data_IF_525078065305
#
_entry.id   IF_525078065305
#
_cell.length_a   1.000
_cell.length_b   1.000
_cell.length_c   1.000
_cell.angle_alpha   90.00
_cell.angle_beta   90.00
_cell.angle_gamma   90.00
#
_symmetry.space_group_name_H-M   'P 1'
#
loop_
_entity.id
_entity.type
_entity.pdbx_description
1 polymer ?
#
# COMPACT_ATOMS: atom_id res chain seq x y z
N UNK A 1 -19.65 12.89 -34.71
CA UNK A 1 -17.74 12.16 -35.39
C UNK A 1 -17.55 11.95 -34.60
N UNK A 2 -17.72 10.30 -34.04
CA UNK A 2 -16.90 9.59 -33.12
C UNK A 2 -15.53 9.19 -32.93
N UNK A 3 -14.50 10.26 -32.03
CA UNK A 3 -13.01 9.58 -32.49
C UNK A 3 -12.83 8.19 -31.95
N UNK A 4 -12.29 7.75 -32.75
CA UNK A 4 -11.60 6.11 -31.94
C UNK A 4 -11.22 6.52 -30.60
N UNK A 5 -12.06 5.88 -29.72
CA UNK A 5 -11.43 5.56 -28.74
C UNK A 5 -10.12 4.76 -28.48
N UNK A 6 -8.78 5.41 -28.66
CA UNK A 6 -7.77 4.98 -28.50
C UNK A 6 -7.32 4.12 -27.35
N UNK A 7 -7.27 2.84 -27.47
CA UNK A 7 -7.18 1.86 -26.78
C UNK A 7 -6.21 2.16 -25.29
N UNK A 8 -6.33 2.82 -24.54
CA UNK A 8 -5.83 3.14 -23.30
C UNK A 8 -4.14 2.06 -23.03
N UNK A 9 -2.97 2.69 -22.65
CA UNK A 9 -2.07 2.09 -22.51
C UNK A 9 -2.01 0.58 -21.59
N UNK A 10 -3.37 0.76 -20.48
CA UNK A 10 -2.99 -0.59 -19.86
C UNK A 10 -4.57 -0.85 -19.99
N UNK A 11 -5.26 -1.24 -21.58
CA UNK A 11 -6.27 -1.68 -21.67
C UNK A 11 -5.51 -3.09 -22.61
N UNK A 12 -5.53 -3.56 -21.45
CA UNK A 12 -5.25 -5.44 -22.14
C UNK A 12 -4.47 -6.25 -21.33
N UNK A 13 -3.67 -5.39 -20.09
CA UNK A 13 -3.09 -6.44 -19.09
C UNK A 13 -4.65 -6.98 -18.51
N UNK A 14 -4.56 -8.44 -17.56
CA UNK A 14 -5.94 -8.75 -17.41
C UNK A 14 -5.97 -8.80 -15.52
N UNK A 15 -6.98 -9.39 -15.62
CA UNK A 15 -7.14 -8.36 -13.63
C UNK A 15 -7.46 -9.48 -12.39
N UNK A 16 -6.88 -10.99 -13.16
CA UNK A 16 -6.81 -12.26 -12.71
C UNK A 16 -7.86 -13.01 -12.76
N UNK A 17 -8.20 -14.38 -13.60
CA UNK A 17 -6.96 -15.59 -13.34
C UNK A 17 -5.29 -15.81 -13.71
N UNK A 18 -4.95 -14.99 -14.24
CA UNK A 18 -3.97 -14.64 -14.80
C UNK A 18 -2.40 -13.83 -14.42
N UNK A 19 -2.04 -13.31 -13.19
CA UNK A 19 -0.78 -13.21 -13.15
C UNK A 19 -0.36 -15.01 -12.66
N UNK A 20 -0.52 -16.06 -13.48
CA UNK A 20 -0.23 -17.16 -13.63
C UNK A 20 1.17 -17.23 -13.20
N UNK A 21 1.98 -16.41 -13.60
CA UNK A 21 3.67 -16.42 -13.69
C UNK A 21 3.96 -15.33 -12.76
N UNK A 22 4.63 -15.53 -12.10
CA UNK A 22 5.58 -14.61 -11.74
C UNK A 22 7.08 -14.46 -12.15
N UNK A 23 6.93 -13.63 -12.29
CA UNK A 23 8.31 -13.71 -13.81
C UNK A 23 9.58 -13.68 -12.55
N UNK A 24 9.63 -13.13 -11.92
CA UNK A 24 10.70 -12.65 -10.58
C UNK A 24 10.47 -14.04 -9.43
N UNK A 25 10.20 -15.50 -10.19
CA UNK A 25 9.89 -16.54 -9.44
C UNK A 25 10.88 -17.27 -9.98
N UNK A 26 11.54 -16.98 -11.16
CA UNK A 26 12.79 -17.45 -11.93
C UNK A 26 13.76 -17.30 -10.95
N UNK A 27 14.90 -18.43 -10.89
CA UNK A 27 15.96 -18.33 -9.80
C UNK A 27 17.20 -17.36 -10.21
N UNK A 28 17.38 -16.68 -11.54
CA UNK A 28 18.44 -15.51 -12.20
C UNK A 28 18.20 -14.51 -11.05
N UNK A 29 19.19 -14.59 -10.95
CA UNK A 29 19.25 -12.61 -10.58
C UNK A 29 19.11 -12.00 -11.50
N UNK A 30 18.19 -10.51 -11.02
CA UNK A 30 18.28 -9.71 -12.62
C UNK A 30 20.02 -9.11 -12.39
N UNK A 31 20.22 -8.69 -13.84
CA UNK A 31 21.41 -8.02 -13.96
C UNK A 31 21.39 -6.44 -13.13
N UNK A 32 22.40 -6.30 -12.30
CA UNK A 32 22.35 -4.81 -11.96
C UNK A 32 22.71 -3.78 -13.68
N UNK A 33 22.17 -2.82 -12.98
CA UNK A 33 22.28 -1.33 -14.06
C UNK A 33 23.91 -1.13 -14.00
N UNK A 34 24.03 -0.82 -12.63
CA UNK A 34 25.93 -0.83 -12.96
C UNK A 34 26.34 -1.82 -11.63
N UNK A 35 27.77 -1.13 -11.41
CA UNK A 35 28.36 -2.49 -10.80
C UNK A 35 28.56 -1.78 -9.49
N UNK A 36 28.51 -2.55 -8.50
CA UNK A 36 28.62 -1.93 -6.82
C UNK A 36 30.05 -1.76 -6.89
N UNK A 37 30.48 -0.34 -6.24
CA UNK A 37 31.48 -0.57 -5.66
C UNK A 37 31.96 -1.87 -4.79
N UNK A 38 32.55 -2.42 -3.73
CA UNK A 38 33.01 -2.66 -2.82
C UNK A 38 33.35 -2.52 -2.01
N UNK A 39 32.25 -1.76 -1.35
CA UNK A 39 32.11 -0.65 0.13
C UNK A 39 32.38 -1.83 1.32
N UNK A 40 33.15 -2.66 2.38
CA UNK A 40 33.09 -3.16 3.25
C UNK A 40 32.43 -2.25 4.13
N UNK A 41 30.96 -2.42 4.38
CA UNK A 41 30.17 -1.93 5.87
C UNK A 41 29.58 -2.93 6.49
N UNK A 42 28.96 -2.13 7.44
CA UNK A 42 28.24 -3.03 8.43
C UNK A 42 26.63 -3.68 7.63
N UNK A 43 26.53 -4.67 8.37
CA UNK A 43 25.11 -5.63 7.62
C UNK A 43 25.13 -6.06 6.30
N UNK A 44 24.28 -7.17 6.47
CA UNK A 44 24.34 -8.33 4.92
C UNK A 44 23.61 -7.77 3.84
N UNK A 45 23.97 -7.76 2.37
CA UNK A 45 23.42 -7.32 1.68
C UNK A 45 22.00 -8.46 1.70
N UNK A 46 21.33 -7.91 0.50
CA UNK A 46 20.08 -8.54 0.12
C UNK A 46 20.54 -10.35 0.08
N UNK A 47 21.19 -10.46 -0.58
CA UNK A 47 21.49 -12.05 -0.88
C UNK A 47 22.47 -13.11 0.20
N UNK A 48 23.17 -11.95 0.84
CA UNK A 48 23.80 -12.50 2.37
C UNK A 48 22.47 -12.37 3.48
N UNK A 49 21.85 -11.81 3.54
CA UNK A 49 20.45 -11.96 4.63
C UNK A 49 19.79 -12.69 3.75
N UNK A 50 19.07 -12.98 2.92
CA UNK A 50 18.47 -14.36 2.04
C UNK A 50 19.37 -15.72 2.79
N UNK A 51 19.94 -15.85 2.52
CA UNK A 51 21.24 -17.37 2.93
C UNK A 51 20.71 -17.46 4.41
N UNK A 52 20.99 -16.40 5.09
CA UNK A 52 20.76 -16.44 6.41
C UNK A 52 19.37 -16.20 7.11
N UNK A 53 18.40 -16.26 6.55
CA UNK A 53 16.84 -15.93 6.84
C UNK A 53 16.04 -16.71 7.62
N UNK A 54 16.03 -18.15 7.63
CA UNK A 54 16.05 -19.51 8.14
C UNK A 54 16.46 -19.60 9.23
N UNK A 55 17.74 -19.34 9.45
CA UNK A 55 18.74 -19.31 10.56
C UNK A 55 18.62 -18.30 11.56
N UNK A 56 18.23 -16.93 11.27
CA UNK A 56 18.34 -15.97 12.16
C UNK A 56 16.62 -15.99 12.94
N UNK A 57 16.76 -16.73 13.79
CA UNK A 57 15.28 -16.33 14.41
C UNK A 57 13.87 -15.90 14.24
N UNK A 58 14.09 -17.16 12.89
CA UNK A 58 12.89 -16.72 11.98
C UNK A 58 11.39 -17.26 12.70
N UNK A 59 10.70 -15.99 12.82
CA UNK A 59 9.26 -16.28 12.73
C UNK A 59 7.97 -16.39 11.85
N UNK A 60 7.63 -17.36 11.98
CA UNK A 60 6.25 -17.38 10.54
C UNK A 60 5.30 -16.48 10.71
N UNK A 61 4.68 -16.34 12.21
CA UNK A 61 3.97 -15.33 13.03
C UNK A 61 4.01 -14.20 12.48
N UNK A 62 5.71 -13.53 12.76
CA UNK A 62 6.09 -12.49 12.35
C UNK A 62 5.89 -11.52 10.83
N UNK A 63 6.34 -12.99 10.34
CA UNK A 63 6.94 -12.74 8.98
C UNK A 63 5.71 -12.58 7.69
N UNK A 64 4.64 -12.97 8.22
CA UNK A 64 3.31 -13.11 7.37
C UNK A 64 2.03 -13.13 7.39
N UNK A 65 1.26 -12.69 7.03
CA UNK A 65 -0.68 -12.75 7.87
C UNK A 65 -0.98 -13.87 6.86
N UNK A 66 -2.01 -14.79 7.17
CA UNK A 66 -2.29 -15.37 6.42
C UNK A 66 -3.88 -15.56 6.47
N UNK A 67 -4.21 -15.86 5.19
CA UNK A 67 -6.21 -16.13 4.79
C UNK A 67 -6.05 -17.54 4.65
N UNK A 68 -7.49 -17.98 5.13
CA UNK A 68 -7.92 -19.71 4.21
C UNK A 68 -6.50 -20.16 3.35
N UNK A 69 -5.08 -20.18 4.23
CA UNK A 69 -4.25 -21.21 4.25
C UNK A 69 -3.35 -20.31 3.10
N UNK A 70 -3.60 -18.82 2.51
CA UNK A 70 -2.82 -17.93 1.98
C UNK A 70 -2.24 -16.82 2.39
N UNK A 71 -0.96 -16.93 2.31
CA UNK A 71 -0.25 -15.29 2.34
C UNK A 71 -1.21 -14.30 1.82
N UNK A 72 -1.75 -13.25 2.30
CA UNK A 72 -2.30 -12.03 1.74
C UNK A 72 -1.53 -10.92 2.23
N UNK A 73 -0.16 -10.97 3.16
CA UNK A 73 0.77 -9.65 3.01
C UNK A 73 1.51 -10.01 4.26
N UNK A 74 3.08 -9.53 4.24
CA UNK A 74 3.79 -9.14 4.91
C UNK A 74 3.07 -9.68 6.70
N UNK A 75 3.72 -9.69 7.65
CA UNK A 75 3.67 -9.38 9.09
C UNK A 75 4.35 -8.11 9.60
N UNK A 76 4.69 -8.14 10.78
CA UNK A 76 5.69 -6.90 11.09
C UNK A 76 7.57 -6.78 10.96
N UNK A 77 7.49 -8.26 10.79
CA UNK A 77 8.97 -8.09 10.53
C UNK A 77 9.35 -7.80 8.74
N UNK A 78 8.81 -8.74 8.07
CA UNK A 78 8.46 -8.90 7.06
C UNK A 78 8.08 -7.17 6.33
N UNK A 79 7.61 -6.43 6.80
CA UNK A 79 6.82 -4.94 6.28
C UNK A 79 8.00 -4.48 6.85
N UNK A 80 8.79 -4.71 7.90
CA UNK A 80 9.48 -3.50 8.86
C UNK A 80 11.00 -3.29 7.72
N UNK A 81 11.59 -4.66 7.26
CA UNK A 81 12.24 -4.86 6.15
C UNK A 81 12.01 -3.93 5.17
N UNK A 82 10.59 -4.41 4.19
CA UNK A 82 10.65 -4.09 3.41
C UNK A 82 10.35 -2.28 3.10
N UNK A 83 9.58 -1.89 4.11
CA UNK A 83 9.79 -0.33 4.03
C UNK A 83 10.94 0.28 4.22
N UNK A 84 11.67 -0.37 5.05
CA UNK A 84 13.00 0.48 5.09
C UNK A 84 13.38 0.58 3.75
N UNK A 85 13.66 -0.42 3.11
CA UNK A 85 13.96 -0.55 1.31
C UNK A 85 13.49 0.43 0.92
N UNK A 86 12.05 0.84 0.88
CA UNK A 86 11.33 1.55 0.00
C UNK A 86 11.32 2.66 0.69
N UNK A 87 11.61 3.33 1.52
CA UNK A 87 12.51 4.52 2.17
C UNK A 87 13.74 4.71 1.40
N UNK A 88 14.28 4.05 1.27
CA UNK A 88 15.27 4.49 0.40
C UNK A 88 15.45 4.77 -0.57
N UNK A 89 14.41 3.97 -1.97
CA UNK A 89 14.11 3.99 -2.90
C UNK A 89 13.29 5.69 -2.91
N UNK A 90 12.52 5.58 -2.45
CA UNK A 90 11.60 7.11 -2.14
C UNK A 90 12.60 7.82 -2.52
N UNK A 91 13.20 7.92 -1.25
CA UNK A 91 14.55 9.40 -1.07
C UNK A 91 15.37 9.13 -2.57
N UNK A 92 15.97 8.34 -3.22
CA UNK A 92 16.41 7.77 -4.07
C UNK A 92 15.78 9.09 -5.69
N UNK A 93 14.63 8.83 -5.67
CA UNK A 93 13.80 8.74 -6.70
C UNK A 93 13.19 10.00 -6.50
N UNK A 94 13.25 10.97 -5.39
CA UNK A 94 12.69 12.33 -5.17
C UNK A 94 13.71 12.75 -5.95
N UNK A 95 14.99 12.84 -5.46
CA UNK A 95 16.22 12.91 -5.73
C UNK A 95 16.70 13.11 -7.45
N UNK A 96 15.49 12.76 -8.30
CA UNK A 96 16.32 11.80 -9.39
C UNK A 96 16.94 10.83 -9.72
N UNK A 97 17.55 10.49 -8.24
CA UNK A 97 18.54 9.43 -8.30
C UNK A 97 17.93 8.08 -8.37
N UNK A 98 18.99 6.74 -9.10
CA UNK A 98 18.79 5.72 -8.64
C UNK A 98 19.79 4.75 -7.78
N UNK A 99 19.55 3.48 -7.60
CA UNK A 99 20.06 2.81 -6.41
C UNK A 99 20.93 1.71 -7.34
N UNK A 100 20.76 1.09 -8.56
CA UNK A 100 21.54 0.82 -10.17
C UNK A 100 21.79 -0.58 -9.65
N UNK A 101 21.82 -1.11 -7.89
CA UNK A 101 22.23 -2.10 -8.17
C UNK A 101 21.94 -2.17 -6.75
N UNK A 102 20.12 -2.17 -6.04
CA UNK A 102 19.78 -2.34 -5.14
C UNK A 102 20.49 -3.52 -3.89
N UNK A 103 19.99 -4.75 -5.00
CA UNK A 103 20.63 -6.14 -3.99
C UNK A 103 22.24 -6.38 -3.37
N UNK A 104 23.14 -5.63 -3.75
CA UNK A 104 24.55 -5.09 -3.28
C UNK A 104 24.50 -4.24 -2.63
N UNK A 105 23.84 -3.01 -2.60
CA UNK A 105 23.76 -1.95 -2.11
C UNK A 105 22.91 -1.51 -0.32
N UNK A 106 22.14 -2.11 -1.11
CA UNK A 106 21.70 -2.22 1.09
C UNK A 106 21.94 -3.21 1.72
N UNK A 107 21.96 -2.42 2.81
CA UNK A 107 22.71 -3.47 3.96
C UNK A 107 21.44 -3.53 5.09
N UNK A 108 21.20 -4.59 5.66
CA UNK A 108 20.22 -5.27 6.44
C UNK A 108 21.14 -5.70 7.91
N UNK A 109 20.80 -5.08 8.82
CA UNK A 109 20.99 -5.26 10.15
C UNK A 109 20.31 -5.86 11.36
N UNK A 110 21.13 -6.26 11.67
CA UNK A 110 20.34 -7.46 12.59
C UNK A 110 19.12 -7.40 13.23
N UNK A 111 18.31 -6.38 13.61
CA UNK A 111 16.97 -5.81 14.12
C UNK A 111 16.27 -5.35 12.46
N UNK A 112 16.93 -6.21 11.35
CA UNK A 112 15.97 -5.58 9.99
C UNK A 112 16.24 -4.20 9.66
N UNK A 113 16.38 -3.38 10.42
CA UNK A 113 16.72 -1.79 9.77
C UNK A 113 17.74 -2.10 8.57
N UNK A 114 17.39 -1.53 7.57
CA UNK A 114 18.28 -0.99 6.58
C UNK A 114 18.71 0.61 5.75
N UNK A 115 20.02 0.33 5.55
CA UNK A 115 20.98 0.91 5.22
C UNK A 115 21.21 0.79 3.96
N UNK A 116 22.02 2.20 3.38
CA UNK A 116 21.92 1.95 2.21
C UNK A 116 23.54 2.50 1.55
N UNK A 117 24.83 2.06 0.60
CA UNK A 117 26.07 2.05 0.88
C UNK A 117 26.04 3.48 -0.92
N UNK A 118 26.01 4.94 -0.51
CA UNK A 118 25.90 5.43 -2.11
C UNK A 118 27.16 5.11 -2.80
N UNK A 119 26.56 5.35 -3.86
CA UNK A 119 27.17 5.50 -5.20
C UNK A 119 27.34 6.61 -5.78
N UNK A 120 29.58 6.20 -5.69
CA UNK A 120 29.60 8.18 -6.08
C UNK A 120 29.68 8.67 -7.17
N UNK A 121 28.51 8.24 -7.98
CA UNK A 121 28.75 9.24 -9.73
C UNK A 121 27.82 9.78 -9.39
N UNK A 122 27.48 11.26 -10.21
CA UNK A 122 27.00 11.85 -10.68
C UNK A 122 25.78 11.43 -11.60
N UNK A 123 24.67 11.19 -11.64
CA UNK A 123 24.07 10.86 -12.83
C UNK A 123 23.38 11.68 -13.78
N UNK A 124 23.64 11.46 -14.78
CA UNK A 124 22.77 12.07 -15.98
C UNK A 124 21.37 11.73 -16.26
N UNK A 125 20.14 12.86 -16.60
CA UNK A 125 19.07 12.75 -16.51
C UNK A 125 18.27 11.44 -17.65
N UNK A 126 19.41 11.25 -18.57
CA UNK A 126 18.86 9.89 -19.48
C UNK A 126 18.96 9.19 -18.83
N UNK A 127 19.84 8.49 -17.98
CA UNK A 127 19.78 7.37 -17.39
C UNK A 127 18.57 6.94 -16.05
N UNK A 128 18.79 8.13 -16.02
CA UNK A 128 17.12 8.08 -14.45
C UNK A 128 16.20 7.12 -14.99
N UNK A 129 15.16 6.62 -16.35
CA UNK A 129 14.44 5.99 -16.43
C UNK A 129 14.69 4.08 -16.24
N UNK A 130 15.83 3.98 -16.81
CA UNK A 130 16.76 2.57 -16.75
C UNK A 130 17.10 1.98 -15.33
N UNK A 131 17.52 3.19 -14.69
CA UNK A 131 17.93 2.66 -13.28
C UNK A 131 16.90 2.90 -12.41
N UNK A 132 15.91 4.10 -12.47
CA UNK A 132 14.67 3.23 -11.92
C UNK A 132 13.70 2.43 -11.86
N UNK A 133 13.54 1.99 -13.28
CA UNK A 133 13.54 0.39 -13.91
C UNK A 133 14.09 -0.98 -13.27
N UNK A 134 15.12 -0.57 -13.17
CA UNK A 134 16.40 -1.91 -12.70
C UNK A 134 16.40 -1.80 -10.86
N UNK A 135 15.58 -0.64 -10.22
CA UNK A 135 15.51 -0.64 -8.89
C UNK A 135 14.07 -1.19 -8.43
N UNK A 136 13.15 -0.93 -9.34
CA UNK A 136 11.66 -1.73 -9.52
C UNK A 136 11.99 -3.20 -9.61
N UNK A 137 12.63 -3.84 -10.53
CA UNK A 137 12.67 -5.21 -11.04
C UNK A 137 13.20 -5.67 -9.92
N UNK A 138 14.63 -4.87 -9.16
CA UNK A 138 15.17 -5.28 -7.99
C UNK A 138 14.15 -5.76 -6.93
N UNK A 139 13.36 -5.16 -6.63
CA UNK A 139 12.49 -4.30 -5.10
C UNK A 139 11.52 -5.83 -5.35
N UNK A 140 10.68 -5.85 -6.63
CA UNK A 140 9.95 -7.05 -6.85
C UNK A 140 10.75 -8.36 -6.77
N UNK A 141 11.80 -8.61 -7.59
CA UNK A 141 12.45 -9.88 -7.50
C UNK A 141 12.90 -10.27 -5.81
N UNK A 142 13.58 -9.22 -4.87
CA UNK A 142 13.85 -9.58 -3.77
C UNK A 142 12.53 -10.04 -2.81
N UNK A 143 11.13 -9.20 -3.15
CA UNK A 143 10.01 -10.01 -2.78
C UNK A 143 9.69 -11.32 -2.96
N UNK A 144 9.89 -11.53 -4.41
CA UNK A 144 9.97 -12.61 -4.81
C UNK A 144 10.97 -13.98 -4.21
N UNK A 145 12.17 -13.41 -4.23
CA UNK A 145 12.67 -14.22 -3.60
C UNK A 145 13.01 -14.77 -1.96
N UNK A 146 11.82 -13.98 -1.01
CA UNK A 146 11.72 -13.87 0.15
C UNK A 146 10.95 -15.16 -0.21
N UNK A 147 9.62 -14.77 -0.67
CA UNK A 147 8.87 -16.03 -0.92
C UNK A 147 9.23 -17.36 -1.20
N UNK A 148 10.11 -17.11 -1.91
CA UNK A 148 10.83 -18.99 -2.30
C UNK A 148 11.91 -19.24 -1.10
N UNK A 149 12.06 -18.57 -0.41
CA UNK A 149 13.23 -19.14 0.61
C UNK A 149 12.30 -19.68 1.72
N UNK A 150 11.22 -18.93 2.40
CA UNK A 150 10.46 -19.61 3.47
C UNK A 150 9.26 -20.30 2.85
N UNK A 151 8.82 -20.46 1.25
CA UNK A 151 7.85 -21.46 1.10
C UNK A 151 8.35 -22.29 0.06
N UNK A 152 9.23 -23.10 -0.13
CA UNK A 152 10.72 -23.71 -1.07
C UNK A 152 9.40 -24.71 -1.93
N UNK A 153 8.82 -25.13 -1.18
CA UNK A 153 7.45 -26.20 -2.40
C UNK A 153 6.56 -25.79 -2.29
N UNK A 154 5.62 -24.59 -2.14
CA UNK A 154 4.69 -24.16 -2.77
C UNK A 154 4.42 -22.80 -2.73
N UNK A 155 5.47 -22.27 -3.33
CA UNK A 155 5.70 -20.47 -3.19
C UNK A 155 4.81 -19.61 -4.61
N UNK A 156 4.85 -20.79 -5.49
CA UNK A 156 3.94 -20.74 -6.89
C UNK A 156 2.24 -20.48 -6.52
N UNK A 157 1.99 -21.31 -5.65
CA UNK A 157 0.07 -21.12 -5.09
C UNK A 157 -0.13 -20.47 -3.56
N UNK A 158 1.02 -20.61 -2.85
CA UNK A 158 0.69 -20.07 -1.77
C UNK A 158 0.07 -18.69 -1.21
N UNK A 159 0.35 -17.88 -2.45
CA UNK A 159 0.13 -16.39 -2.56
C UNK A 159 -1.25 -16.07 -2.87
N UNK A 160 -1.92 -15.40 -2.43
CA UNK A 160 -2.99 -14.81 -2.47
C UNK A 160 -3.47 -14.19 -3.54
N UNK A 161 -4.20 -14.09 -4.13
CA UNK A 161 -4.74 -13.42 -5.54
C UNK A 161 -4.62 -12.28 -5.27
N UNK A 162 -4.73 -11.25 -4.59
CA UNK A 162 -4.26 -9.89 -3.94
C UNK A 162 -2.69 -9.52 -4.00
N UNK A 163 -2.02 -10.72 -2.82
CA UNK A 163 -0.77 -10.46 -2.90
C UNK A 163 -0.32 -9.77 -4.79
N UNK A 164 -0.62 -11.45 -5.26
CA UNK A 164 0.09 -11.43 -6.78
C UNK A 164 -0.37 -9.91 -7.43
N UNK A 165 -1.11 -9.28 -7.06
CA UNK A 165 -1.13 -8.16 -7.64
C UNK A 165 0.01 -7.23 -7.36
N UNK A 166 0.76 -7.61 -6.46
CA UNK A 166 1.87 -6.65 -6.32
C UNK A 166 2.74 -7.27 -7.34
N UNK A 167 2.82 -8.32 -7.78
CA UNK A 167 3.39 -8.91 -8.95
C UNK A 167 3.00 -8.57 -10.48
N UNK A 168 1.79 -7.63 -10.66
CA UNK A 168 1.36 -7.21 -11.91
C UNK A 168 1.92 -6.14 -12.83
N UNK A 169 2.07 -6.68 -13.85
CA UNK A 169 2.47 -6.23 -15.43
C UNK A 169 2.56 -4.73 -15.24
N UNK A 170 1.32 -4.13 -15.10
CA UNK A 170 1.39 -2.85 -14.50
C UNK A 170 2.42 -1.71 -14.22
N UNK A 171 3.49 -2.09 -13.14
CA UNK A 171 4.27 -1.53 -12.77
C UNK A 171 5.52 -1.29 -13.56
N UNK A 172 5.59 -2.85 -14.47
CA UNK A 172 7.02 -2.85 -14.77
C UNK A 172 7.01 -2.63 -16.14
N UNK A 173 5.40 -2.17 -16.57
CA UNK A 173 5.04 -1.46 -18.40
C UNK A 173 5.78 -0.19 -18.76
N UNK A 174 6.74 0.34 -19.57
CA UNK A 174 7.04 1.59 -19.52
C UNK A 174 6.34 2.77 -19.05
N UNK A 175 4.94 2.79 -19.40
CA UNK A 175 4.23 4.00 -18.51
C UNK A 175 3.81 4.03 -17.30
N UNK A 176 3.93 2.73 -16.64
CA UNK A 176 3.81 1.97 -15.15
C UNK A 176 5.39 2.53 -14.77
N UNK A 177 6.28 2.20 -15.42
CA UNK A 177 7.31 2.62 -14.13
C UNK A 177 7.34 4.11 -14.43
N UNK A 178 7.58 4.86 -15.24
CA UNK A 178 7.32 6.01 -16.47
C UNK A 178 6.59 7.01 -14.74
N UNK A 179 4.99 6.79 -14.52
CA UNK A 179 4.43 7.62 -13.69
C UNK A 179 3.21 6.88 -12.43
N UNK A 180 3.34 5.89 -12.33
CA UNK A 180 2.94 4.53 -11.53
C UNK A 180 3.94 3.95 -10.93
N UNK A 181 5.41 3.56 -10.70
CA UNK A 181 6.53 3.06 -10.12
C UNK A 181 6.25 3.38 -8.86
N UNK A 182 5.69 4.54 -8.31
CA UNK A 182 5.58 4.76 -6.94
C UNK A 182 4.96 3.97 -6.07
N UNK A 183 3.16 3.61 -7.05
CA UNK A 183 2.37 2.48 -6.68
C UNK A 183 2.62 1.73 -6.13
N UNK A 184 3.71 0.51 -6.55
CA UNK A 184 4.49 -0.87 -6.37
C UNK A 184 5.36 -0.15 -4.88
N UNK A 185 5.83 0.85 -4.67
CA UNK A 185 7.00 0.91 -3.52
C UNK A 185 5.25 0.99 -2.04
N UNK A 186 4.56 1.75 -2.75
CA UNK A 186 3.08 1.75 -2.01
C UNK A 186 2.29 0.73 -1.25
N UNK A 187 2.75 -0.41 -1.97
CA UNK A 187 1.80 -1.55 -2.14
C UNK A 187 1.59 -2.14 -0.99
N UNK A 188 0.03 -2.61 -0.92
CA UNK A 188 -0.87 -2.88 0.45
C UNK A 188 -0.53 -4.10 1.31
N UNK A 189 0.76 -5.17 0.53
CA UNK A 189 0.64 -6.12 1.10
C UNK A 189 2.09 -5.65 2.31
N UNK A 190 2.35 -4.54 2.42
CA UNK A 190 3.29 -3.88 3.31
C UNK A 190 2.74 -2.98 4.47
N UNK A 191 1.39 -2.86 4.16
CA UNK A 191 0.64 -1.56 4.75
C UNK A 191 0.19 -1.98 6.06
N UNK A 192 0.31 -0.76 7.73
CA UNK A 192 -0.22 -0.89 8.43
C UNK A 192 -1.84 -0.79 8.39
N UNK A 193 -2.86 -0.18 9.32
CA UNK A 193 -3.40 0.02 9.70
C UNK A 193 -4.11 1.42 9.52
N UNK A 194 -2.83 2.23 9.65
CA UNK A 194 -2.87 4.02 9.07
C UNK A 194 -3.05 4.07 8.12
N UNK A 195 -1.88 3.12 6.88
CA UNK A 195 -2.04 3.25 5.78
C UNK A 195 -3.00 2.88 4.50
N UNK A 196 -3.88 1.74 5.45
CA UNK A 196 -5.22 1.76 4.60
C UNK A 196 -6.26 2.92 4.58
N UNK A 197 -6.08 3.31 6.22
CA UNK A 197 -7.10 4.77 6.21
C UNK A 197 -6.58 5.61 5.20
N UNK A 198 -5.15 5.98 4.96
CA UNK A 198 -4.85 7.34 3.96
C UNK A 198 -4.94 6.68 2.59
N UNK A 199 -5.01 5.19 2.28
CA UNK A 199 -5.46 4.97 1.24
C UNK A 199 -6.99 5.40 0.60
N UNK A 200 -7.77 4.91 2.01
CA UNK A 200 -9.37 5.46 1.70
C UNK A 200 -9.91 6.61 1.62
N UNK A 201 -9.18 7.46 2.58
CA UNK A 201 -9.24 8.68 2.41
C UNK A 201 -8.61 9.86 1.03
N UNK A 202 -7.46 9.04 0.59
CA UNK A 202 -7.01 9.65 -0.50
C UNK A 202 -8.16 8.93 -2.19
N UNK A 203 -8.46 8.05 -1.93
CA UNK A 203 -9.53 7.35 -2.86
C UNK A 203 -11.02 8.56 -3.44
N UNK A 204 -11.41 9.06 -1.81
CA UNK A 204 -12.67 9.76 -1.34
C UNK A 204 -11.92 11.39 -2.30
N UNK A 205 -10.97 11.84 -1.96
CA UNK A 205 -10.56 12.98 -2.59
C UNK A 205 -10.41 13.18 -3.67
N UNK A 206 -9.92 11.84 -4.61
CA UNK A 206 -9.88 11.38 -6.42
C UNK A 206 -11.40 11.36 -6.62
N UNK A 207 -12.34 10.50 -5.77
CA UNK A 207 -13.88 10.98 -6.30
C UNK A 207 -14.58 12.36 -5.75
N UNK A 208 -13.85 13.11 -5.14
CA UNK A 208 -14.87 14.20 -5.17
C UNK A 208 -13.99 15.31 -5.90
N UNK A 209 -12.79 15.46 -6.50
CA UNK A 209 -12.04 16.08 -7.56
C UNK A 209 -12.69 15.98 -8.45
N UNK A 210 -13.66 14.27 -9.42
CA UNK A 210 -14.15 14.67 -10.49
C UNK A 210 -15.18 13.29 -10.49
N UNK A 211 -16.33 13.44 -9.40
CA UNK A 211 -17.24 12.26 -9.33
C UNK A 211 -17.94 11.72 -10.95
N UNK A 212 -17.83 12.46 -11.61
CA UNK A 212 -18.71 12.03 -12.87
C UNK A 212 -17.11 10.58 -13.94
N UNK A 213 -15.97 11.21 -13.78
CA UNK A 213 -15.17 10.37 -14.94
C UNK A 213 -14.92 9.07 -13.68
N UNK A 214 -14.61 9.43 -12.34
CA UNK A 214 -14.50 8.56 -11.23
C UNK A 214 -15.61 7.11 -11.39
N UNK A 215 -16.66 7.85 -11.62
CA UNK A 215 -18.10 6.64 -11.25
C UNK A 215 -18.14 5.73 -12.83
N UNK A 216 -17.94 6.90 -13.67
CA UNK A 216 -17.60 6.16 -15.16
C UNK A 216 -16.95 4.83 -15.37
N UNK A 217 -15.57 5.10 -14.25
CA UNK A 217 -14.32 4.60 -15.18
C UNK A 217 -14.25 3.39 -14.21
N UNK A 218 -13.90 3.94 -12.78
CA UNK A 218 -13.41 3.15 -11.52
C UNK A 218 -14.45 1.67 -11.48
N UNK A 219 -13.69 0.66 -11.38
CA UNK A 219 -14.53 -0.21 -10.80
C UNK A 219 -13.64 -1.71 -9.97
N UNK A 220 -14.13 -2.21 -9.20
CA UNK A 220 -13.75 -3.15 -8.23
C UNK A 220 -14.67 -4.36 -8.88
N UNK A 221 -15.48 -4.78 -9.90
CA UNK A 221 -16.02 -5.66 -9.92
C UNK A 221 -15.02 -6.75 -10.73
N UNK A 222 -14.29 -6.25 -10.92
CA UNK A 222 -13.13 -7.12 -11.85
C UNK A 222 -12.05 -8.42 -10.69
N UNK A 223 -12.22 -7.53 -9.80
CA UNK A 223 -11.56 -8.38 -8.34
C UNK A 223 -12.39 -8.86 -7.83
N UNK A 224 -13.88 -9.38 -8.37
CA UNK A 224 -14.80 -10.18 -7.57
C UNK A 224 -15.66 -9.20 -6.19
N UNK A 225 -15.62 -7.94 -6.49
CA UNK A 225 -16.14 -7.37 -5.44
C UNK A 225 -17.38 -6.22 -5.90
N UNK A 226 -18.34 -7.24 -6.93
CA UNK A 226 -19.49 -6.33 -7.48
C UNK A 226 -20.64 -6.95 -6.58
N UNK A 227 -20.48 -7.45 -5.60
CA UNK A 227 -21.47 -8.09 -4.80
C UNK A 227 -20.96 -7.91 -3.35
N UNK A 228 -19.74 -6.69 -3.14
CA UNK A 228 -19.04 -7.09 -1.74
C UNK A 228 -19.91 -7.05 -0.53
N UNK A 229 -21.56 -6.15 -1.32
CA UNK A 229 -22.72 -6.08 0.38
C UNK A 229 -22.64 -7.75 0.86
N UNK A 230 -22.54 -8.67 -0.06
CA UNK A 230 -23.41 -10.01 0.27
C UNK A 230 -21.91 -10.32 1.70
N UNK A 231 -20.76 -9.90 2.20
CA UNK A 231 -19.81 -10.57 2.56
C UNK A 231 -20.07 -10.11 3.97
N UNK A 232 -20.77 -8.55 3.70
CA UNK A 232 -21.44 -8.49 5.68
C UNK A 232 -22.98 -9.33 5.75
N UNK A 233 -24.05 -9.15 4.64
CA UNK A 233 -25.00 -9.83 4.89
C UNK A 233 -24.52 -11.28 5.22
N UNK A 234 -23.53 -11.89 4.64
CA UNK A 234 -23.69 -13.39 5.02
C UNK A 234 -23.53 -13.50 6.49
N UNK A 235 -24.01 -14.74 7.18
CA UNK A 235 -24.04 -15.54 8.04
C UNK A 235 -22.85 -16.14 8.24
N UNK A 236 -21.43 -15.66 8.38
CA UNK A 236 -20.26 -16.46 9.24
C UNK A 236 -20.86 -17.21 10.42
N UNK A 237 -20.70 -17.81 10.62
CA UNK A 237 -20.28 -18.21 12.17
C UNK A 237 -19.42 -18.31 12.60
N UNK A 238 -19.52 -17.71 13.80
CA UNK A 238 -18.38 -17.24 14.92
C UNK A 238 -17.09 -16.60 15.08
N UNK A 239 -17.47 -15.70 14.04
CA UNK A 239 -16.39 -14.10 14.64
C UNK A 239 -17.47 -13.29 14.87
N UNK A 240 -16.90 -13.00 16.15
CA UNK A 240 -17.60 -11.88 17.06
C UNK A 240 -18.68 -11.14 16.76
N UNK A 241 -20.07 -11.51 17.32
CA UNK A 241 -21.59 -10.61 16.94
C UNK A 241 -21.17 -9.23 17.09
N UNK A 242 -20.73 -9.13 18.22
CA UNK A 242 -20.36 -7.15 18.56
C UNK A 242 -19.63 -6.74 16.99
N UNK A 243 -18.53 -6.81 16.59
CA UNK A 243 -18.06 -6.41 15.49
C UNK A 243 -19.22 -6.23 14.48
N UNK A 244 -19.93 -7.55 13.72
CA UNK A 244 -21.03 -7.86 12.73
C UNK A 244 -21.72 -6.80 13.01
N UNK A 245 -22.73 -6.53 14.04
CA UNK A 245 -23.63 -5.66 14.54
C UNK A 245 -23.37 -4.29 13.73
N UNK A 246 -22.06 -3.63 13.72
CA UNK A 246 -21.89 -2.11 13.42
C UNK A 246 -21.59 -1.93 11.85
N UNK A 247 -20.68 -3.41 11.53
CA UNK A 247 -20.62 -3.10 9.84
C UNK A 247 -22.06 -3.49 9.37
N UNK A 248 -23.32 -4.06 9.71
CA UNK A 248 -24.70 -3.86 9.35
C UNK A 248 -25.32 -2.74 9.98
N UNK A 249 -24.84 -2.14 10.96
CA UNK A 249 -25.70 -0.59 11.46
C UNK A 249 -24.69 0.50 10.33
N UNK A 250 -23.71 0.16 9.64
CA UNK A 250 -22.71 1.23 8.87
C UNK A 250 -23.51 1.06 7.48
N UNK A 251 -23.67 -0.31 7.24
CA UNK A 251 -23.96 -0.55 5.91
C UNK A 251 -25.83 0.16 5.95
N UNK A 252 -26.75 -0.23 6.92
CA UNK A 252 -27.92 0.22 6.90
C UNK A 252 -28.63 1.31 7.36
N UNK A 253 -27.68 2.10 8.27
CA UNK A 253 -27.61 3.62 8.82
C UNK A 253 -28.91 4.00 7.72
N UNK A 254 -29.66 4.76 8.35
CA UNK A 254 -30.89 5.57 7.33
C UNK A 254 -30.97 5.10 5.95
N UNK A 255 -31.60 4.23 5.60
CA UNK A 255 -31.46 3.50 4.31
C UNK A 255 -30.19 3.49 3.77
N UNK A 256 -29.22 3.62 3.89
CA UNK A 256 -27.58 4.03 3.15
C UNK A 256 -27.30 3.16 1.96
N UNK A 257 -27.89 1.66 2.56
CA UNK A 257 -27.80 0.49 1.36
C UNK A 257 -28.17 0.73 0.23
N UNK A 258 -29.53 1.49 0.21
CA UNK A 258 -30.19 1.67 -1.19
C UNK A 258 -30.30 3.07 -1.64
N UNK A 259 -29.68 4.43 -0.72
CA UNK A 259 -29.52 5.84 -1.16
C UNK A 259 -27.84 5.84 -1.46
N UNK A 260 -26.79 5.75 -0.83
CA UNK A 260 -25.70 5.69 -0.80
C UNK A 260 -25.18 4.98 -1.55
N UNK A 261 -24.88 3.64 -1.20
CA UNK A 261 -24.29 2.22 -1.58
C UNK A 261 -25.08 2.39 -3.17
N UNK A 262 -26.02 2.28 -3.18
CA UNK A 262 -26.54 1.83 -4.52
C UNK A 262 -26.88 0.64 -5.19
N UNK A 263 -26.49 -0.35 -4.41
CA UNK A 263 -26.47 -1.83 -5.08
C UNK A 263 -26.45 -2.10 -6.43
N UNK A 264 -24.75 -2.03 -6.95
CA UNK A 264 -24.79 -2.26 -7.92
C UNK A 264 -24.55 -1.25 -9.54
N UNK A 265 -24.71 -0.09 -9.42
CA UNK A 265 -24.91 1.22 -9.41
C UNK A 265 -23.77 2.66 -9.65
N UNK A 266 -22.97 1.70 -8.15
CA UNK A 266 -21.99 3.12 -7.29
C UNK A 266 -20.78 2.39 -7.23
N UNK A 267 -19.69 2.27 -8.64
CA UNK A 267 -18.70 1.66 -8.07
C UNK A 267 -17.95 2.49 -6.92
N UNK A 268 -17.76 3.60 -6.23
CA UNK A 268 -17.37 4.19 -5.36
C UNK A 268 -18.06 3.58 -4.13
N UNK A 269 -19.45 2.53 -4.00
CA UNK A 269 -19.77 2.49 -2.96
C UNK A 269 -18.59 1.58 -2.03
N UNK A 270 -17.90 0.48 -2.40
CA UNK A 270 -17.38 -0.14 -1.40
C UNK A 270 -16.02 0.46 -0.85
N UNK A 271 -14.88 1.62 -1.20
CA UNK A 271 -14.55 2.83 -0.74
C UNK A 271 -15.04 3.67 0.29
N UNK A 272 -16.12 4.13 -0.62
CA UNK A 272 -17.02 4.72 0.47
C UNK A 272 -17.59 4.10 1.66
N UNK A 273 -17.94 2.71 1.70
CA UNK A 273 -18.19 1.87 2.92
C UNK A 273 -17.55 1.58 3.77
N UNK A 274 -15.94 1.23 3.51
CA UNK A 274 -14.99 0.97 4.18
C UNK A 274 -14.21 2.60 5.45
N UNK A 275 -14.64 3.79 3.94
CA UNK A 275 -14.64 5.03 4.96
C UNK A 275 -15.56 5.29 6.05
N UNK A 276 -16.83 4.54 5.69
CA UNK A 276 -17.94 5.21 6.34
C UNK A 276 -17.96 4.28 8.12
N UNK A 277 -17.05 2.96 7.99
CA UNK A 277 -16.45 2.30 8.86
C UNK A 277 -15.71 2.69 9.51
N UNK A 278 -14.89 3.21 8.86
CA UNK A 278 -13.73 4.04 9.87
C UNK A 278 -13.82 5.16 10.77
N UNK A 279 -15.27 5.97 10.22
CA UNK A 279 -15.37 7.43 10.19
C UNK A 279 -17.27 7.36 11.44
N UNK A 280 -17.15 6.15 11.71
CA UNK A 280 -18.89 6.24 12.55
C UNK A 280 -18.76 5.17 13.38
N UNK A 281 -17.46 4.35 13.35
CA UNK A 281 -17.09 3.43 14.15
C UNK A 281 -17.00 3.92 16.34
N UNK A 282 -18.45 3.87 17.43
CA UNK A 282 -18.35 4.54 18.18
C UNK A 282 -17.94 4.04 19.42
N UNK A 283 -17.22 3.61 19.27
CA UNK A 283 -17.21 2.71 20.66
C UNK A 283 -15.69 2.03 21.17
N UNK A 284 -14.70 3.06 21.15
CA UNK A 284 -13.62 2.77 21.84
C UNK A 284 -12.99 1.68 21.56
N UNK A 285 -12.74 1.12 20.46
CA UNK A 285 -11.79 0.19 19.66
C UNK A 285 -10.65 1.04 19.01
N UNK A 286 -9.78 0.43 18.78
CA UNK A 286 -8.79 0.53 18.03
C UNK A 286 -8.72 0.79 16.48
N UNK A 287 -8.73 1.92 15.62
CA UNK A 287 -8.32 1.62 14.26
C UNK A 287 -7.90 0.26 14.10
N UNK A 288 -6.97 -0.19 14.53
CA UNK A 288 -6.37 -1.01 14.19
C UNK A 288 -7.07 -2.93 14.27
N UNK A 289 -7.57 -2.87 15.07
CA UNK A 289 -8.80 -3.98 15.26
C UNK A 289 -10.17 -3.74 14.04
N UNK A 290 -10.61 -2.40 13.91
CA UNK A 290 -11.51 -2.10 12.57
C UNK A 290 -11.04 -2.37 11.31
N UNK A 291 -9.54 -2.13 10.88
CA UNK A 291 -8.61 -2.46 9.73
C UNK A 291 -8.47 -3.98 9.80
N UNK A 292 -8.16 -4.70 11.10
CA UNK A 292 -7.96 -6.14 11.02
C UNK A 292 -9.37 -6.74 10.48
N UNK A 293 -10.27 -6.62 10.74
CA UNK A 293 -11.50 -7.05 10.79
C UNK A 293 -11.94 -6.08 8.80
N UNK A 294 -11.39 -5.57 8.15
CA UNK A 294 -12.06 -5.00 6.98
C UNK A 294 -10.82 -6.12 6.33
N UNK A 295 -9.83 -6.38 6.25
CA UNK A 295 -8.77 -7.12 5.69
C UNK A 295 -9.65 -8.60 5.91
N UNK A 296 -10.40 -9.14 6.70
CA UNK A 296 -10.98 -10.32 7.36
C UNK A 296 -11.91 -10.68 6.01
N UNK A 297 -12.86 -9.34 5.74
CA UNK A 297 -14.08 -9.36 5.46
C UNK A 297 -14.29 -9.11 3.54
N UNK A 298 -13.06 -8.30 3.66
CA UNK A 298 -12.61 -7.58 2.49
C UNK A 298 -10.81 -7.82 1.93
N UNK A 299 -10.59 -9.24 2.09
CA UNK A 299 -9.30 -9.50 1.90
C UNK A 299 -8.75 -9.18 0.11
N UNK A 300 -7.82 -8.12 0.42
CA UNK A 300 -6.75 -7.70 -0.63
C UNK A 300 -7.55 -6.88 -1.34
N UNK A 301 -8.57 -5.94 -1.00
CA UNK A 301 -9.00 -4.81 -1.33
C UNK A 301 -8.36 -3.47 -1.80
N UNK A 302 -7.42 -3.45 -0.62
CA UNK A 302 -6.26 -2.13 -0.81
C UNK A 302 -5.83 -2.86 -2.02
N UNK A 303 -5.55 -3.83 -2.38
CA UNK A 303 -4.20 -3.78 -3.29
C UNK A 303 -5.02 -3.88 -4.79
N UNK A 304 -6.75 -4.89 -4.66
CA UNK A 304 -7.82 -4.04 -5.70
C UNK A 304 -7.66 -2.68 -6.01
N UNK A 305 -7.88 -1.67 -4.84
CA UNK A 305 -8.02 -0.20 -5.27
C UNK A 305 -6.93 0.43 -5.98
N UNK A 306 -5.73 0.12 -5.78
CA UNK A 306 -4.44 0.50 -6.46
C UNK A 306 -4.04 0.15 -7.68
N UNK A 307 -4.69 -0.82 -8.15
CA UNK A 307 -4.10 -1.74 -9.27
C UNK A 307 -5.57 -1.10 -9.93
N UNK A 308 -7.00 -0.73 -9.91
CA UNK A 308 -8.32 -0.45 -10.49
C UNK A 308 -8.05 1.00 -10.57
N UNK A 309 -7.41 1.79 -10.01
CA UNK A 309 -7.30 3.23 -10.03
C UNK A 309 -5.98 3.43 -10.77
N UNK A 310 -5.12 2.80 -11.52
CA UNK A 310 -3.91 2.76 -12.15
C UNK A 310 -4.50 2.65 -13.77
N UNK A 311 -5.14 1.48 -13.78
CA UNK A 311 -6.01 0.77 -15.06
C UNK A 311 -7.11 1.62 -15.53
N UNK A 312 -8.12 1.83 -14.71
CA UNK A 312 -9.13 2.66 -14.87
C UNK A 312 -9.39 4.17 -15.35
N UNK A 313 -8.31 4.90 -14.27
CA UNK A 313 -8.23 6.11 -14.40
C UNK A 313 -6.93 7.08 -15.34
N UNK A 314 -6.09 6.41 -15.19
CA UNK A 314 -4.36 6.59 -15.88
C UNK A 314 -4.76 7.52 -16.96
N UNK A 315 -5.67 7.35 -17.80
CA UNK A 315 -5.91 7.95 -19.12
C UNK A 315 -6.77 8.93 -18.72
N UNK A 316 -7.49 9.46 -17.39
CA UNK A 316 -7.71 10.75 -16.94
C UNK A 316 -7.42 11.90 -16.16
N UNK A 317 -5.98 11.52 -15.85
CA UNK A 317 -5.36 12.65 -14.98
C UNK A 317 -5.44 13.87 -15.02
N UNK A 318 -5.85 14.49 -16.31
CA UNK A 318 -5.67 15.96 -16.48
C UNK A 318 -7.33 16.39 -15.67
N UNK A 319 -8.42 15.59 -15.53
CA UNK A 319 -9.65 15.63 -15.44
C UNK A 319 -9.86 16.01 -13.91
N UNK A 320 -8.74 14.71 -12.95
CA UNK A 320 -8.52 15.15 -11.69
C UNK A 320 -7.60 16.32 -11.05
N UNK A 321 -6.21 16.61 -12.39
CA UNK A 321 -5.62 17.81 -11.54
C UNK A 321 -4.67 17.55 -10.80
N UNK A 322 -4.28 16.27 -10.52
CA UNK A 322 -3.32 15.37 -10.24
C UNK A 322 -3.36 13.85 -10.12
N UNK A 323 -2.25 12.82 -10.29
CA UNK A 323 -2.31 11.58 -10.75
C UNK A 323 -2.31 11.22 -9.01
N UNK A 324 -3.09 9.92 -8.98
CA UNK A 324 -2.93 9.53 -7.83
C UNK A 324 -0.98 8.82 -7.16
N UNK A 325 -0.61 9.11 -7.94
CA UNK A 325 0.88 8.84 -7.46
C UNK A 325 1.85 9.91 -7.20
N UNK A 326 0.95 10.81 -7.32
CA UNK A 326 1.79 12.55 -6.84
C UNK A 326 1.25 12.37 -5.48
N UNK A 327 -0.55 11.82 -5.52
CA UNK A 327 -1.09 12.19 -3.84
C UNK A 327 -0.85 10.88 -2.59
N UNK A 328 -0.25 9.92 -3.59
CA UNK A 328 0.76 9.18 -2.64
C UNK A 328 2.03 9.69 -1.75
N UNK A 329 2.82 10.67 -2.37
CA UNK A 329 3.70 11.11 -2.04
C UNK A 329 3.62 12.27 -1.11
N UNK A 330 2.21 12.68 -1.19
CA UNK A 330 2.26 14.74 -1.08
C UNK A 330 1.36 14.34 0.76
N UNK A 331 1.67 14.99 1.40
CA UNK A 331 1.11 14.80 3.10
C UNK A 331 -0.92 15.15 2.34
N UNK A 332 -1.10 14.79 3.01
CA UNK A 332 -1.47 13.79 4.68
C UNK A 332 -1.33 12.18 3.83
N UNK A 333 -1.33 11.73 2.68
CA UNK A 333 -1.40 10.55 2.29
C UNK A 333 -0.43 9.44 2.49
N UNK A 334 1.04 9.78 2.72
CA UNK A 334 2.15 9.03 2.67
C UNK A 334 2.25 8.30 3.78
N UNK A 335 3.26 7.03 3.11
CA UNK A 335 3.53 5.80 4.36
C UNK A 335 3.78 6.48 5.94
N UNK A 336 2.71 5.86 6.58
CA UNK A 336 3.26 5.98 8.09
C UNK A 336 4.08 4.96 8.33
N UNK A 337 5.12 5.87 8.23
CA UNK A 337 6.43 5.09 9.53
C UNK A 337 6.51 4.75 10.54
N UNK A 338 6.89 3.42 11.29
CA UNK A 338 6.46 2.37 12.30
C UNK A 338 5.59 3.67 13.32
N UNK A 339 4.59 2.95 13.95
CA UNK A 339 4.33 3.62 15.32
C UNK A 339 5.22 3.50 15.99
N UNK A 340 5.30 4.72 16.62
CA UNK A 340 5.91 5.21 17.69
C UNK A 340 4.43 5.04 18.69
N UNK A 341 4.72 4.07 19.88
CA UNK A 341 3.80 4.17 21.01
C UNK A 341 3.62 5.69 21.46
N UNK A 342 2.20 5.55 21.38
CA UNK A 342 0.74 6.73 21.69
C UNK A 342 1.95 6.62 23.50
N UNK A 343 2.86 7.31 23.87
CA UNK A 343 2.71 7.27 25.05
C UNK A 343 2.55 8.49 25.67
N UNK A 344 2.00 8.64 26.71
CA UNK A 344 0.73 9.39 27.21
C UNK A 344 1.65 10.97 26.94
N UNK A 345 1.31 11.93 26.41
CA UNK A 345 1.42 13.44 26.89
C UNK A 345 2.54 14.05 25.93
N UNK A 346 1.46 14.74 25.15
CA UNK A 346 2.11 16.39 24.61
C UNK A 346 1.07 17.41 24.91
N UNK A 347 0.55 17.81 25.79
CA UNK A 347 0.00 19.15 26.25
C UNK A 347 0.37 19.97 24.83
N UNK A 348 -0.92 20.31 23.95
CA UNK A 348 -0.53 21.62 23.18
C UNK A 348 0.03 22.63 24.37
N UNK A 349 0.74 23.24 23.00
CA UNK A 349 1.47 24.15 24.04
C UNK A 349 1.09 25.51 23.20
N UNK A 350 0.26 26.12 23.21
CA UNK A 350 0.17 27.53 22.14
C UNK A 350 0.99 28.30 22.42
N UNK A 351 1.80 28.37 21.95
CA UNK A 351 3.06 29.66 21.68
C UNK A 351 2.09 30.30 21.69
N UNK A 352 3.08 31.72 22.71
CA UNK A 352 2.39 33.28 22.87
C UNK A 352 2.43 34.14 22.32
N UNK A 353 1.69 35.19 22.49
CA UNK A 353 1.90 36.24 21.86
C UNK A 353 1.38 37.22 23.60
N UNK A 354 2.62 37.48 24.01
CA UNK A 354 3.00 38.66 25.07
C UNK A 354 1.91 39.83 24.60
N UNK A 355 1.29 40.05 26.11
CA UNK A 355 0.86 41.57 26.15
C UNK A 355 0.50 41.45 27.75
N UNK A 356 0.86 42.48 28.40
CA UNK A 356 1.11 42.46 29.60
C UNK A 356 -0.59 43.64 30.06
N UNK A 357 -1.68 42.82 31.00
CA UNK A 357 -2.24 44.13 32.17
C UNK A 357 -2.19 43.27 33.39
N UNK A 358 -1.75 43.05 34.13
CA UNK A 358 -2.38 43.28 35.62
C UNK A 358 -3.81 43.63 35.70
N UNK A 359 -4.26 42.44 36.27
CA UNK A 359 -5.57 43.48 37.22
C UNK A 359 -6.30 41.93 38.21
N UNK A 360 -5.70 42.28 39.38
CA UNK A 360 -6.67 41.92 40.72
C UNK A 360 -7.78 42.24 40.71
N UNK A 361 -8.88 41.11 40.91
CA UNK A 361 -9.92 40.93 41.71
C UNK A 361 -11.16 40.36 42.62
N UNK A 362 -10.79 39.80 43.59
CA UNK A 362 -11.44 39.35 44.65
C UNK A 362 -12.88 38.15 44.48
N UNK A 363 -13.12 37.21 45.28
CA UNK A 363 -14.16 36.94 45.57
C UNK A 363 -15.09 37.53 45.56
N UNK A 364 -16.57 37.33 45.44
CA UNK A 364 -17.65 36.92 46.51
C UNK A 364 -19.11 36.38 45.79
N UNK A 365 -19.68 35.14 46.95
CA UNK A 365 -20.57 35.08 47.36
C UNK A 365 -21.72 35.56 46.31
N UNK A 366 -22.97 35.04 45.48
CA UNK A 366 -24.21 34.24 46.20
C UNK A 366 -24.32 32.91 45.04
#
# INVERSE_FOLDING_TARGET
MDQPQNAYPFDGFSIIPEVLEILEFGEEVPPAFREAEIVVDQGWTFLEFLAQLLGNDYDEALWWKFDGGEVISFGLEGSKLFIGIVKILLSFHEESKFSGNLLRNIRILGDLSVTHIPSAEEENAGEAFGGRENDIIHFRWMVAAVVRTCFPENYRTILSSSFRLFFSKIFIHPEGIKNYFVCQLYHPIFFNSSDRCKLIRMIKDLYNQNPKIFRDRFTLSRYGFCQWWLRIDRDHDDHDVYQRNVWKRVLYHRGNSRKLYSFGNNCYALPLYIRNVHEHFPGGILHEDVDSGLDIIFPGVSAAIIDAVIRDLHGYWDCFGCSFAYLQRTPPYGLSFPPYRFGNGCKCGSSGKGGVAEATFRSHHT
#
